data_IF_279895031705
#
_entry.id   IF_279895031705
#
_cell.length_a   1.000
_cell.length_b   1.000
_cell.length_c   1.000
_cell.angle_alpha   90.00
_cell.angle_beta   90.00
_cell.angle_gamma   90.00
#
_symmetry.space_group_name_H-M   'P 1'
#
loop_
_entity.id
_entity.type
_entity.pdbx_description
1 polymer ?
#
# COMPACT_ATOMS: atom_id res chain seq x y z
N UNK A 1 7.92 -0.49 24.15
CA UNK A 1 6.85 -1.31 22.81
C UNK A 1 5.66 0.08 22.06
N UNK A 2 5.20 0.79 23.17
CA UNK A 2 4.22 1.72 22.23
C UNK A 2 4.87 3.16 21.42
N UNK A 3 6.25 3.60 21.73
CA UNK A 3 7.09 4.27 20.87
C UNK A 3 7.18 3.59 19.42
N UNK A 4 7.93 2.42 19.48
CA UNK A 4 8.20 1.72 18.16
C UNK A 4 6.87 1.76 17.62
N UNK A 5 5.42 0.97 17.90
CA UNK A 5 4.15 0.67 17.29
C UNK A 5 3.99 2.07 16.54
N UNK A 6 4.11 3.60 17.38
CA UNK A 6 3.84 4.49 16.48
C UNK A 6 4.68 5.20 15.64
N UNK A 7 5.87 4.67 15.45
CA UNK A 7 6.86 4.50 14.65
C UNK A 7 6.60 3.81 13.77
N UNK A 8 5.82 2.34 13.68
CA UNK A 8 5.34 1.82 12.82
C UNK A 8 4.22 2.12 11.91
N UNK A 9 3.67 2.71 12.82
CA UNK A 9 1.85 3.25 12.10
C UNK A 9 2.60 4.39 10.94
N UNK A 10 3.43 5.41 11.06
CA UNK A 10 4.50 6.34 10.59
C UNK A 10 4.37 5.76 9.14
N UNK A 11 5.75 5.17 9.51
CA UNK A 11 6.10 4.03 8.37
C UNK A 11 4.72 3.44 6.98
N UNK A 12 4.09 2.72 7.82
CA UNK A 12 3.15 2.12 7.09
C UNK A 12 2.68 3.41 6.37
N UNK A 13 1.88 4.39 6.83
CA UNK A 13 1.14 5.65 6.49
C UNK A 13 2.30 6.14 4.78
N UNK A 14 3.47 6.34 5.23
CA UNK A 14 4.41 6.64 4.56
C UNK A 14 4.61 5.48 3.08
N UNK A 15 4.99 4.46 3.62
CA UNK A 15 4.56 3.07 2.54
C UNK A 15 3.65 3.00 2.04
N UNK A 16 2.02 2.94 2.30
CA UNK A 16 0.81 3.55 1.61
C UNK A 16 0.83 4.94 0.38
N UNK A 17 1.45 6.06 0.79
CA UNK A 17 1.92 6.79 -0.33
C UNK A 17 2.39 6.74 -0.96
N UNK A 18 3.76 6.31 -0.70
CA UNK A 18 4.81 5.70 -1.61
C UNK A 18 4.35 4.45 -2.26
N UNK A 19 3.49 4.10 -2.12
CA UNK A 19 3.05 2.63 -3.00
C UNK A 19 1.60 3.11 -4.03
N UNK A 20 1.18 4.24 -3.51
CA UNK A 20 -0.11 4.84 -4.14
C UNK A 20 0.30 5.60 -5.09
N UNK A 21 1.26 6.13 -5.25
CA UNK A 21 2.01 6.85 -6.64
C UNK A 21 2.60 6.20 -7.45
N UNK A 22 3.45 4.88 -6.86
CA UNK A 22 4.25 4.40 -7.90
C UNK A 22 2.99 3.01 -8.65
N UNK A 23 2.20 2.80 -7.57
CA UNK A 23 1.09 1.95 -8.80
C UNK A 23 0.05 2.68 -9.43
N UNK A 24 -0.22 4.40 -9.31
CA UNK A 24 -1.18 4.87 -9.56
C UNK A 24 -0.70 5.03 -11.09
N UNK A 25 0.44 4.78 -11.84
CA UNK A 25 0.87 4.82 -13.29
C UNK A 25 0.51 3.42 -13.86
N UNK A 26 0.45 2.44 -13.27
CA UNK A 26 -0.63 1.52 -13.54
C UNK A 26 -1.87 1.37 -13.91
N UNK A 27 -2.49 1.98 -13.11
CA UNK A 27 -4.06 2.30 -13.08
C UNK A 27 -4.51 3.42 -13.79
N UNK A 28 -3.57 4.37 -14.72
CA UNK A 28 -4.09 5.20 -15.69
C UNK A 28 -3.22 4.94 -16.76
N UNK A 29 -2.43 4.81 -17.02
CA UNK A 29 -1.38 4.50 -18.42
C UNK A 29 -2.42 4.82 -19.55
N UNK A 30 -3.49 3.32 -19.59
CA UNK A 30 -4.56 3.14 -20.54
C UNK A 30 -5.18 4.39 -21.04
N UNK A 31 -5.70 5.42 -19.98
CA UNK A 31 -6.78 6.01 -19.99
C UNK A 31 -6.19 7.62 -20.58
N UNK A 32 -4.74 7.71 -19.83
CA UNK A 32 -4.44 8.96 -20.79
C UNK A 32 -3.44 8.70 -21.92
N UNK A 33 -3.06 7.32 -22.22
CA UNK A 33 -2.48 7.12 -23.65
C UNK A 33 -3.75 6.70 -24.94
N UNK A 34 -4.66 6.82 -24.46
CA UNK A 34 -5.82 6.70 -25.02
C UNK A 34 -6.33 8.21 -25.07
N UNK A 35 -5.90 9.34 -24.44
CA UNK A 35 -5.71 10.30 -24.27
C UNK A 35 -7.45 10.64 -23.77
N UNK A 36 -8.48 9.70 -23.18
CA UNK A 36 -9.53 9.70 -22.85
C UNK A 36 -9.66 11.14 -21.65
N UNK A 37 -8.35 10.88 -20.80
CA UNK A 37 -8.50 11.86 -19.20
C UNK A 37 -7.71 12.40 -19.55
N UNK A 38 -6.86 13.54 -19.19
CA UNK A 38 -5.79 14.47 -18.88
C UNK A 38 -5.35 13.56 -18.25
N UNK A 39 -3.57 13.65 -17.39
CA UNK A 39 -3.21 13.40 -16.78
C UNK A 39 -3.69 13.27 -14.87
N UNK A 40 -3.72 14.69 -15.12
CA UNK A 40 -4.49 15.33 -13.82
C UNK A 40 -5.91 14.78 -13.29
N UNK A 41 -6.49 15.19 -14.64
CA UNK A 41 -7.66 14.09 -14.44
C UNK A 41 -8.10 12.79 -14.25
N UNK A 42 -6.84 11.61 -14.65
CA UNK A 42 -7.00 9.81 -14.32
C UNK A 42 -6.68 10.13 -12.65
N UNK A 43 -5.60 10.84 -12.53
CA UNK A 43 -4.81 10.60 -11.02
C UNK A 43 -6.17 11.05 -10.19
N UNK A 44 -7.13 11.99 -10.24
CA UNK A 44 -7.97 12.26 -9.10
C UNK A 44 -9.04 11.14 -9.77
N UNK A 45 -9.23 10.59 -10.56
CA UNK A 45 -10.34 9.42 -10.76
C UNK A 45 -9.38 8.12 -9.90
N UNK A 46 -8.37 7.70 -10.31
CA UNK A 46 -7.90 6.79 -9.26
C UNK A 46 -7.60 7.03 -7.86
N UNK A 47 -7.55 8.31 -7.51
CA UNK A 47 -7.44 8.44 -5.93
C UNK A 47 -9.05 8.18 -5.52
N UNK A 48 -10.19 8.69 -6.37
CA UNK A 48 -11.76 9.03 -6.03
C UNK A 48 -11.73 7.18 -5.77
N UNK A 49 -11.49 6.50 -6.75
CA UNK A 49 -11.65 4.88 -6.58
C UNK A 49 -11.05 4.39 -6.09
N UNK A 50 -9.74 4.57 -5.54
CA UNK A 50 -9.08 4.22 -4.66
C UNK A 50 -9.56 4.01 -3.28
N UNK A 51 -10.03 5.53 -2.96
CA UNK A 51 -10.92 5.88 -1.27
C UNK A 51 -11.78 5.16 -1.44
N UNK A 52 -13.31 5.18 -2.55
CA UNK A 52 -13.83 4.75 -2.23
C UNK A 52 -14.41 2.91 -2.16
N UNK A 53 -13.22 2.34 -2.78
CA UNK A 53 -13.06 0.81 -2.69
C UNK A 53 -13.19 0.44 -1.12
N UNK A 54 -12.08 1.22 -0.33
CA UNK A 54 -12.68 1.02 1.01
C UNK A 54 -13.86 0.98 1.77
N UNK A 55 -14.54 2.16 1.35
CA UNK A 55 -16.31 1.88 1.78
C UNK A 55 -16.73 0.87 1.37
N UNK A 56 -16.46 0.18 -0.41
CA UNK A 56 -17.72 -0.54 -0.60
C UNK A 56 -16.73 -2.22 0.20
N UNK A 57 -15.88 -2.35 0.39
CA UNK A 57 -15.37 -3.61 1.04
C UNK A 57 -15.58 -3.58 2.77
N UNK A 58 -16.18 -2.28 4.10
CA UNK A 58 -16.53 -2.12 4.38
C UNK A 58 -17.86 -2.33 4.84
N UNK A 59 -18.70 -1.83 3.75
CA UNK A 59 -19.93 -1.81 3.91
C UNK A 59 -21.20 -2.44 3.45
N UNK A 60 -20.22 -2.51 2.13
CA UNK A 60 -21.32 -3.67 1.00
C UNK A 60 -19.90 -5.11 1.08
N UNK A 61 -19.35 -5.41 1.32
CA UNK A 61 -18.86 -6.82 1.03
C UNK A 61 -18.24 -7.16 2.75
N UNK A 62 -17.68 -6.58 3.36
CA UNK A 62 -18.05 -7.07 5.21
C UNK A 62 -16.67 -7.18 5.16
N UNK A 63 -15.81 -7.43 4.57
CA UNK A 63 -14.57 -8.01 4.91
C UNK A 63 -13.14 -7.28 3.18
N UNK A 64 -11.80 -7.22 3.97
CA UNK A 64 -10.81 -6.23 3.49
C UNK A 64 -10.15 -7.50 2.57
N UNK A 65 -10.59 -8.93 1.86
CA UNK A 65 -10.11 -9.59 1.50
C UNK A 65 -8.65 -10.31 1.72
N UNK A 66 -7.74 -9.49 0.96
CA UNK A 66 -6.05 -9.79 1.22
C UNK A 66 -6.02 -8.56 2.37
N UNK A 67 -6.23 -7.82 3.10
CA UNK A 67 -5.67 -7.23 3.85
C UNK A 67 -5.65 -8.02 5.32
N UNK A 68 -6.91 -8.83 5.25
CA UNK A 68 -6.99 -9.64 6.09
C UNK A 68 -6.01 -10.82 6.19
N UNK A 69 -6.24 -11.60 5.51
CA UNK A 69 -5.13 -12.89 4.72
C UNK A 69 -3.50 -12.30 5.50
N UNK A 70 -3.45 -11.51 4.95
CA UNK A 70 -1.92 -10.39 5.09
C UNK A 70 -1.50 -10.23 6.85
N UNK A 71 -2.43 -9.78 7.28
CA UNK A 71 -2.66 -9.16 8.79
C UNK A 71 -2.43 -10.51 9.24
N UNK A 72 -3.25 -11.64 9.07
CA UNK A 72 -2.86 -12.75 9.75
C UNK A 72 -1.34 -13.35 9.86
N UNK A 73 -0.46 -13.22 8.43
CA UNK A 73 0.57 -14.03 8.37
C UNK A 73 1.72 -13.05 9.55
N UNK A 74 1.52 -11.76 9.34
CA UNK A 74 1.99 -10.45 10.35
C UNK A 74 1.85 -10.66 11.60
N UNK A 75 0.92 -10.80 11.61
CA UNK A 75 0.45 -11.33 13.08
C UNK A 75 1.43 -11.03 14.49
N UNK A 76 2.03 -10.43 15.09
CA UNK A 76 2.81 -11.01 16.15
C UNK A 76 2.29 -11.53 17.33
N UNK A 77 2.76 -12.05 17.57
CA UNK A 77 2.35 -13.35 18.62
C UNK A 77 1.51 -14.30 18.06
N UNK A 78 0.57 -14.18 17.01
CA UNK A 78 -0.07 -15.45 17.08
C UNK A 78 0.95 -16.70 17.18
N UNK A 79 0.54 -18.12 17.47
CA UNK A 79 1.26 -19.09 17.51
C UNK A 79 1.70 -19.48 16.27
N UNK A 80 1.65 -19.61 15.28
CA UNK A 80 1.99 -19.74 13.96
C UNK A 80 3.44 -19.27 13.65
N UNK A 81 3.60 -17.91 14.09
CA UNK A 81 4.37 -17.12 13.51
C UNK A 81 5.40 -16.20 15.02
N UNK A 82 6.18 -17.03 15.72
CA UNK A 82 6.80 -16.62 17.04
C UNK A 82 8.04 -15.62 16.20
N UNK A 83 8.37 -16.23 15.36
CA UNK A 83 9.45 -15.39 14.55
C UNK A 83 9.38 -13.87 14.25
N UNK A 84 7.97 -13.29 13.82
CA UNK A 84 7.48 -11.90 13.76
C UNK A 84 6.90 -11.34 14.74
N UNK A 85 7.71 -10.10 15.13
CA UNK A 85 7.60 -9.24 16.00
C UNK A 85 7.85 -7.68 15.50
N UNK A 86 7.67 -6.99 16.24
CA UNK A 86 7.43 -5.14 15.89
C UNK A 86 8.66 -4.82 15.11
N UNK A 87 10.01 -5.60 15.39
CA UNK A 87 11.58 -4.67 14.87
C UNK A 87 11.16 -5.85 13.35
N UNK A 88 10.70 -6.78 13.29
CA UNK A 88 10.41 -7.52 11.81
C UNK A 88 9.86 -6.64 10.98
N UNK A 89 8.40 -6.39 11.79
CA UNK A 89 7.47 -5.52 10.99
C UNK A 89 8.28 -4.01 10.36
N UNK A 90 8.72 -3.50 11.38
CA UNK A 90 9.69 -2.21 11.09
C UNK A 90 10.55 -2.43 9.81
N UNK A 91 11.51 -3.52 9.73
CA UNK A 91 12.40 -3.74 9.22
C UNK A 91 12.16 -4.15 7.49
N UNK A 92 10.96 -4.24 7.54
CA UNK A 92 10.21 -5.22 6.34
C UNK A 92 9.71 -3.68 5.74
N UNK A 93 8.97 -3.10 6.30
CA UNK A 93 8.18 -1.66 5.88
C UNK A 93 9.46 -0.81 4.90
N UNK A 94 10.88 -0.77 6.17
CA UNK A 94 12.18 0.30 5.58
C UNK A 94 12.15 -0.71 4.18
N UNK A 95 12.67 -2.15 4.33
CA UNK A 95 13.05 -2.09 2.71
C UNK A 95 12.25 -1.85 1.91
N UNK A 96 10.38 -1.96 1.92
CA UNK A 96 9.48 -2.26 1.04
C UNK A 96 9.71 -0.69 0.41
N UNK A 97 9.53 0.23 1.49
CA UNK A 97 9.75 1.64 0.90
C UNK A 97 11.22 2.21 0.09
N UNK A 98 12.17 1.39 0.57
CA UNK A 98 13.81 1.81 0.34
C UNK A 98 13.61 1.42 -1.42
N UNK A 99 13.03 -0.01 -1.66
CA UNK A 99 12.82 -0.38 -2.89
C UNK A 99 12.42 0.35 -3.75
N UNK A 100 10.94 0.67 -3.07
CA UNK A 100 10.03 1.84 -4.01
C UNK A 100 10.57 2.80 -4.11
N UNK A 101 11.09 3.74 -4.04
CA UNK A 101 11.98 4.69 -4.35
C UNK A 101 12.67 4.60 -5.07
N UNK A 102 13.30 3.13 -5.20
CA UNK A 102 14.89 3.00 -5.52
C UNK A 102 14.00 2.52 -6.95
N UNK A 103 13.31 1.65 -7.57
CA UNK A 103 12.65 1.09 -8.44
C UNK A 103 11.53 2.57 -9.07
N UNK A 104 11.02 3.09 -8.46
CA UNK A 104 10.95 4.28 -8.92
C UNK A 104 11.99 5.69 -9.64
N UNK A 105 12.86 5.73 -9.18
CA UNK A 105 13.77 6.69 -9.24
C UNK A 105 14.04 5.82 -10.80
N UNK A 106 14.53 4.21 -10.75
CA UNK A 106 14.65 3.86 -12.31
C UNK A 106 13.56 3.81 -13.15
N UNK A 107 12.47 3.75 -12.98
CA UNK A 107 11.25 4.17 -13.60
C UNK A 107 10.81 2.60 -13.84
N UNK A 108 10.95 1.72 -12.86
CA UNK A 108 10.59 0.40 -13.19
C UNK A 108 9.48 0.12 -12.17
N UNK A 109 8.49 -0.46 -12.96
CA UNK A 109 7.39 -0.76 -12.44
C UNK A 109 7.72 -2.00 -11.33
N UNK A 110 7.21 -1.75 -10.77
CA UNK A 110 7.37 -2.54 -8.81
C UNK A 110 6.44 -2.95 -8.37
N UNK A 111 5.92 -3.99 -7.93
CA UNK A 111 4.73 -4.32 -6.50
C UNK A 111 6.06 -4.47 -5.25
#
# INVERSE_FOLDING_TARGET
MFTLLVVIIILALIFDYINGFHDAANSIATIVSTKVLTPFQAVLWAAFFNFLAFFISKYIIGHFGIGETVSKWVNPGSPENEIINLHVLMAGLIAAITWNLITWWFGIPSS
#
